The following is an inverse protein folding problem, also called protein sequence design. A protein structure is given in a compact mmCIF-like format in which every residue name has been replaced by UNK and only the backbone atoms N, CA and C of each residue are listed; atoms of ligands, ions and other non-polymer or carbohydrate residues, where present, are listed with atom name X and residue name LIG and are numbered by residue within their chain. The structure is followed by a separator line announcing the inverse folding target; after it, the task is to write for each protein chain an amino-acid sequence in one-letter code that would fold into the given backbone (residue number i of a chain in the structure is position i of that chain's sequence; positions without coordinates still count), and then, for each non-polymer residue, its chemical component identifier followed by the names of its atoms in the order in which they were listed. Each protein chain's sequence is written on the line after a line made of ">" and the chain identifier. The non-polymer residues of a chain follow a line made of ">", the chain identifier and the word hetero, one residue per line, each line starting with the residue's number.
data_IF_350282609987
#
_entry.id   IF_350282609987
#
_cell.length_a   1.000
_cell.length_b   1.000
_cell.length_c   1.000
_cell.angle_alpha   90.00
_cell.angle_beta   90.00
_cell.angle_gamma   90.00
#
_symmetry.space_group_name_H-M   'P 1'
#
loop_
_entity.id
_entity.type
_entity.pdbx_description
1 polymer ?
#
# COMPACT_ATOMS: atom_id res chain seq x y z
N UNK A 1 5.56 28.88 -1.13
CA UNK A 1 5.66 27.32 -0.60
C UNK A 1 4.87 26.65 -2.00
N UNK A 2 4.68 25.92 -2.11
CA UNK A 2 3.85 24.94 -2.78
C UNK A 2 2.42 25.14 -1.92
N UNK A 3 1.43 25.08 -2.51
CA UNK A 3 0.11 24.99 -1.56
C UNK A 3 0.32 23.71 -1.15
N UNK A 4 0.55 22.83 -1.40
CA UNK A 4 0.14 21.66 -1.08
C UNK A 4 1.18 21.24 0.03
N UNK A 5 2.39 21.65 0.43
CA UNK A 5 3.14 21.60 1.70
C UNK A 5 2.69 22.40 2.80
N UNK A 6 1.89 23.46 2.88
CA UNK A 6 1.34 24.12 4.13
C UNK A 6 0.87 23.15 4.96
N UNK A 7 -0.06 22.21 4.64
CA UNK A 7 -0.55 21.02 5.37
C UNK A 7 0.60 19.82 6.17
N UNK A 8 1.67 20.12 6.10
CA UNK A 8 2.81 18.92 6.32
C UNK A 8 4.35 20.11 6.96
N UNK A 9 3.21 21.59 7.32
CA UNK A 9 4.99 22.26 8.10
C UNK A 9 4.37 23.25 9.27
N UNK A 10 4.92 22.93 10.10
CA UNK A 10 4.63 23.84 11.06
C UNK A 10 6.08 24.99 11.79
N UNK A 11 5.91 25.94 12.36
CA UNK A 11 6.86 26.74 13.04
C UNK A 11 6.61 25.92 14.15
N UNK A 12 8.02 25.95 15.06
CA UNK A 12 8.06 25.61 16.04
C UNK A 12 7.86 26.09 17.67
N UNK A 13 7.07 26.80 17.26
CA UNK A 13 6.34 28.05 18.38
C UNK A 13 4.51 27.73 18.43
N UNK A 14 4.23 26.28 17.60
CA UNK A 14 3.02 25.98 17.89
C UNK A 14 2.67 25.37 18.75
N UNK A 15 1.49 25.08 19.48
CA UNK A 15 1.19 24.49 20.45
C UNK A 15 0.90 22.98 19.81
N UNK A 16 1.10 21.60 20.97
CA UNK A 16 0.89 20.51 20.98
C UNK A 16 -0.06 20.50 20.27
N UNK A 17 -1.51 20.61 20.68
CA UNK A 17 -2.73 20.48 20.51
C UNK A 17 -2.83 21.04 19.05
N UNK A 18 -2.25 22.15 18.41
CA UNK A 18 -2.66 22.45 17.16
C UNK A 18 -1.71 21.87 16.40
N UNK A 19 0.01 21.42 17.19
CA UNK A 19 0.33 20.28 16.10
C UNK A 19 -0.43 19.17 15.57
N UNK A 20 -1.58 18.51 16.87
CA UNK A 20 -1.99 17.03 16.46
C UNK A 20 -3.18 17.38 15.36
N UNK A 21 -3.94 18.49 15.57
CA UNK A 21 -4.95 19.03 14.15
C UNK A 21 -4.29 19.26 13.26
N UNK A 22 -2.87 19.50 13.25
CA UNK A 22 -2.31 19.69 11.73
C UNK A 22 -2.39 18.10 11.15
N UNK A 23 -1.64 16.79 11.81
CA UNK A 23 -1.09 15.80 11.44
C UNK A 23 -2.74 15.21 11.15
N UNK A 24 -3.88 15.03 11.97
CA UNK A 24 -5.17 14.96 12.25
C UNK A 24 -5.82 15.22 10.11
N UNK A 25 -5.51 16.60 10.19
CA UNK A 25 -6.11 17.03 8.84
C UNK A 25 -5.48 16.40 7.77
N UNK A 26 -4.41 16.21 8.37
CA UNK A 26 -3.01 16.15 6.97
C UNK A 26 -2.65 14.24 6.32
N UNK A 27 -3.55 13.88 7.47
CA UNK A 27 -3.75 12.49 7.67
C UNK A 27 -2.40 11.66 7.34
N UNK A 28 -0.91 12.12 7.06
CA UNK A 28 0.24 11.18 7.13
C UNK A 28 0.81 11.03 8.69
N UNK A 29 0.41 11.58 9.86
CA UNK A 29 1.09 11.22 10.68
C UNK A 29 2.23 11.81 11.05
N UNK A 30 2.85 13.11 10.24
CA UNK A 30 3.79 13.72 11.01
C UNK A 30 3.43 15.50 10.24
N UNK A 31 4.55 16.27 10.47
CA UNK A 31 4.93 17.43 10.19
C UNK A 31 6.51 17.24 10.15
N UNK A 32 6.77 18.64 8.97
CA UNK A 32 8.02 19.01 9.41
C UNK A 32 8.18 20.14 9.63
N UNK A 33 8.72 20.41 10.63
CA UNK A 33 9.21 21.77 11.25
C UNK A 33 9.90 22.74 10.55
N UNK A 34 9.47 23.88 10.52
CA UNK A 34 10.69 24.59 9.54
C UNK A 34 10.59 26.12 10.35
N UNK A 35 11.55 26.53 10.18
CA UNK A 35 12.14 28.54 11.09
C UNK A 35 11.51 29.10 10.09
N UNK A 36 10.96 30.81 10.21
CA UNK A 36 10.79 32.19 9.30
C UNK A 36 11.22 31.97 8.23
N UNK A 37 12.24 31.27 7.83
CA UNK A 37 12.65 31.23 6.16
C UNK A 37 12.43 29.76 5.48
N UNK A 38 11.28 28.97 6.01
CA UNK A 38 11.25 28.19 5.50
C UNK A 38 12.54 26.71 5.85
N UNK A 39 13.79 27.11 6.66
CA UNK A 39 14.34 26.11 6.58
C UNK A 39 14.19 24.67 7.51
N UNK A 40 14.32 23.67 7.32
CA UNK A 40 13.68 22.76 7.86
C UNK A 40 14.59 22.48 9.00
N UNK A 41 13.80 22.52 10.62
CA UNK A 41 14.34 22.27 11.88
C UNK A 41 14.39 21.05 11.95
N UNK A 42 13.48 20.03 11.50
CA UNK A 42 13.49 18.96 11.80
C UNK A 42 11.82 18.03 11.39
N UNK A 43 11.97 17.09 12.46
CA UNK A 43 10.39 16.32 12.35
C UNK A 43 9.27 16.20 13.29
N UNK A 44 8.10 16.44 13.16
CA UNK A 44 7.58 15.87 14.58
C UNK A 44 6.28 15.29 13.93
N UNK A 45 6.51 13.75 14.97
CA UNK A 45 5.30 11.94 14.74
C UNK A 45 4.22 12.63 15.69
N UNK A 46 3.52 11.28 15.44
CA UNK A 46 2.87 10.82 16.43
C UNK A 46 3.17 10.56 17.69
N UNK A 47 4.40 9.88 17.34
CA UNK A 47 5.54 8.69 18.14
C UNK A 47 6.20 9.85 19.06
N UNK A 48 6.53 10.91 18.62
CA UNK A 48 7.19 12.31 19.33
C UNK A 48 5.71 12.73 20.45
N UNK A 49 4.62 13.33 19.54
CA UNK A 49 3.68 13.55 20.82
C UNK A 49 3.18 12.65 21.69
N UNK A 50 3.44 11.21 21.35
CA UNK A 50 3.21 10.08 22.67
C UNK A 50 4.18 10.29 23.40
N UNK A 51 5.59 10.15 22.81
CA UNK A 51 6.68 10.46 23.83
C UNK A 51 6.87 11.39 24.90
N UNK A 52 6.42 12.47 24.59
CA UNK A 52 5.99 14.15 25.11
C UNK A 52 4.82 13.79 26.20
N UNK A 53 3.80 13.38 26.36
CA UNK A 53 2.92 12.98 27.19
C UNK A 53 3.29 12.01 28.06
N UNK A 54 4.08 11.10 27.88
CA UNK A 54 4.42 9.98 28.89
C UNK A 54 5.57 10.66 29.90
N UNK A 55 6.45 11.71 29.21
CA UNK A 55 7.06 12.83 30.13
C UNK A 55 6.47 13.78 30.99
N UNK A 56 4.88 14.24 30.93
CA UNK A 56 4.22 14.92 31.73
C UNK A 56 3.72 16.20 30.98
N UNK A 57 4.15 16.00 29.14
CA UNK A 57 3.36 17.53 28.68
C UNK A 57 2.13 17.51 28.48
N UNK A 58 1.79 18.61 28.06
CA UNK A 58 0.18 19.28 27.92
C UNK A 58 -0.25 19.36 26.48
N UNK A 59 -1.24 19.02 26.57
CA UNK A 59 -1.56 20.15 24.57
C UNK A 59 -1.26 21.35 24.58
N UNK A 60 -1.06 22.07 25.65
CA UNK A 60 -1.17 23.12 25.42
C UNK A 60 0.32 23.97 25.63
N UNK A 61 1.47 22.95 25.76
CA UNK A 61 2.61 23.03 25.76
C UNK A 61 3.10 23.39 24.29
N UNK A 62 4.54 24.03 24.56
CA UNK A 62 4.91 24.34 22.23
C UNK A 62 5.25 23.34 21.77
N UNK A 63 5.78 23.59 20.75
CA UNK A 63 6.74 22.21 20.29
C UNK A 63 7.83 22.11 20.47
N UNK A 64 8.61 23.17 20.73
CA UNK A 64 10.04 23.51 20.47
C UNK A 64 10.44 22.28 21.52
N UNK A 65 11.25 21.53 21.26
CA UNK A 65 12.47 20.57 21.92
C UNK A 65 11.53 19.45 21.86
N UNK A 66 10.33 18.50 21.56
CA UNK A 66 9.69 17.49 21.15
C UNK A 66 9.91 17.06 19.55
N UNK A 67 10.17 17.87 18.74
CA UNK A 67 10.39 17.19 17.52
C UNK A 67 11.65 16.65 17.34
N UNK A 68 12.16 15.85 16.13
CA UNK A 68 13.65 15.03 15.67
C UNK A 68 13.94 16.17 15.10
N UNK A 69 15.40 17.07 15.50
CA UNK A 69 16.08 17.90 15.34
C UNK A 69 17.16 17.24 13.92
N UNK A 70 17.17 16.11 13.80
CA UNK A 70 18.23 15.07 13.49
C UNK A 70 17.56 14.12 12.34
N UNK A 71 16.66 14.84 12.08
CA UNK A 71 15.72 14.25 10.85
C UNK A 71 16.65 13.79 9.29
N UNK A 72 16.60 12.81 9.26
CA UNK A 72 17.10 12.49 7.79
C UNK A 72 16.36 13.34 6.84
N UNK A 73 17.29 14.20 5.13
CA UNK A 73 16.63 14.57 4.44
C UNK A 73 17.20 14.42 3.13
N UNK A 74 16.61 14.20 2.38
CA UNK A 74 16.97 14.54 0.80
C UNK A 74 17.18 15.51 0.36
N UNK A 75 18.20 16.03 -0.34
CA UNK A 75 18.78 16.93 -1.00
C UNK A 75 18.39 16.98 -3.12
N UNK A 76 17.92 17.98 -3.26
CA UNK A 76 16.80 17.90 -4.14
C UNK A 76 17.91 17.61 -5.51
N UNK A 77 19.54 17.39 -5.16
CA UNK A 77 20.57 17.09 -6.33
C UNK A 77 20.68 15.43 -6.06
N UNK A 78 20.05 14.88 -4.58
CA UNK A 78 20.34 13.53 -4.66
C UNK A 78 18.62 13.03 -5.67
N UNK A 79 18.86 11.66 -5.72
CA UNK A 79 18.04 10.70 -7.46
C UNK A 79 17.47 9.66 -6.10
N UNK A 80 16.77 9.19 -7.33
CA UNK A 80 15.71 8.21 -6.40
C UNK A 80 16.30 7.13 -5.95
N UNK A 81 17.42 6.96 -6.16
CA UNK A 81 18.11 5.48 -6.17
C UNK A 81 18.39 5.82 -4.31
N UNK A 82 18.69 6.75 -4.22
CA UNK A 82 19.40 7.45 -2.67
C UNK A 82 18.03 7.40 -1.80
N UNK A 83 16.86 7.53 -2.08
CA UNK A 83 15.58 8.06 -1.68
C UNK A 83 15.14 6.19 -1.29
N UNK A 84 15.66 5.55 -2.54
CA UNK A 84 15.23 4.10 -1.80
C UNK A 84 15.80 3.27 -0.88
N UNK A 85 17.30 3.48 -0.54
CA UNK A 85 18.55 3.48 -0.23
C UNK A 85 17.90 3.42 1.58
N UNK A 86 17.83 4.58 1.56
CA UNK A 86 17.20 5.74 3.09
C UNK A 86 15.98 4.86 3.59
N UNK A 87 14.73 4.31 2.49
CA UNK A 87 13.88 3.54 3.12
C UNK A 87 14.01 2.55 3.19
N UNK A 88 15.30 1.55 2.89
CA UNK A 88 15.11 0.22 3.37
C UNK A 88 15.05 -0.04 4.82
N UNK A 89 15.41 1.18 5.98
CA UNK A 89 15.12 1.74 7.29
C UNK A 89 13.92 1.57 7.51
N UNK A 90 13.58 0.49 8.42
CA UNK A 90 12.10 0.60 8.64
C UNK A 90 11.53 1.71 9.70
N UNK A 91 12.37 1.99 10.14
CA UNK A 91 11.87 3.37 10.95
C UNK A 91 11.59 4.38 10.34
N UNK A 92 12.12 5.03 8.70
CA UNK A 92 11.77 6.00 7.81
C UNK A 92 10.47 5.76 7.36
N UNK A 93 9.69 6.31 7.44
CA UNK A 93 8.29 6.33 6.77
C UNK A 93 8.12 7.48 5.81
N UNK A 94 8.85 8.68 5.74
CA UNK A 94 9.00 9.96 5.10
C UNK A 94 10.17 10.15 5.04
N UNK A 95 10.59 11.08 3.59
CA UNK A 95 12.03 12.23 3.74
C UNK A 95 11.32 13.50 3.24
N UNK A 96 11.57 14.80 4.24
CA UNK A 96 11.55 15.74 3.55
C UNK A 96 12.88 15.68 2.04
N UNK A 97 12.28 16.58 1.63
CA UNK A 97 13.46 16.90 0.28
C UNK A 97 13.65 18.37 0.19
N UNK A 98 15.23 18.95 0.50
CA UNK A 98 15.16 20.45 0.41
C UNK A 98 16.41 20.84 -0.58
N UNK A 99 16.33 22.05 -0.79
CA UNK A 99 17.22 22.70 -1.54
C UNK A 99 18.84 23.27 -0.86
N UNK A 100 19.73 23.45 -1.51
CA UNK A 100 20.99 23.80 -0.71
C UNK A 100 21.04 24.51 0.36
N UNK A 101 20.05 25.03 0.95
CA UNK A 101 19.98 25.98 1.66
C UNK A 101 19.13 25.22 2.82
N UNK A 102 19.30 24.12 2.72
CA UNK A 102 17.73 23.09 3.25
C UNK A 102 16.71 23.88 3.21
N UNK A 103 16.02 24.64 2.60
CA UNK A 103 14.56 24.68 2.31
C UNK A 103 13.80 24.19 2.18
N UNK A 104 12.82 23.75 2.51
CA UNK A 104 11.88 22.43 2.17
C UNK A 104 11.28 22.82 0.62
N UNK A 105 11.59 21.58 -0.49
CA UNK A 105 11.23 21.74 -1.39
C UNK A 105 9.81 20.59 -1.63
N UNK A 106 10.13 19.55 -1.27
CA UNK A 106 8.82 18.66 -1.41
C UNK A 106 8.99 17.40 -0.07
N UNK A 107 8.02 16.68 -0.36
CA UNK A 107 8.03 15.47 0.79
C UNK A 107 7.62 14.31 0.11
N UNK A 108 8.26 13.10 0.23
CA UNK A 108 8.28 11.75 -0.02
C UNK A 108 7.59 10.93 0.63
N UNK A 109 6.77 10.04 1.09
CA UNK A 109 6.63 8.78 1.61
C UNK A 109 7.29 7.66 1.43
N UNK A 110 7.25 6.85 2.23
CA UNK A 110 7.44 5.42 1.44
C UNK A 110 7.08 4.58 0.93
N UNK A 111 5.04 5.27 1.29
CA UNK A 111 4.48 4.66 0.23
C UNK A 111 4.43 5.25 -0.97
N UNK A 112 4.17 6.30 -1.17
CA UNK A 112 4.30 7.23 -2.16
C UNK A 112 6.17 6.69 -3.46
N UNK A 113 7.03 6.10 -2.72
CA UNK A 113 8.03 5.64 -3.20
C UNK A 113 7.62 4.29 -3.44
N UNK A 114 7.08 3.67 -2.94
CA UNK A 114 6.44 1.95 -3.78
C UNK A 114 5.01 2.27 -4.76
N UNK A 115 4.65 3.25 -4.18
CA UNK A 115 3.52 3.42 -5.72
C UNK A 115 4.50 3.80 -6.87
N UNK A 116 4.94 4.78 -6.95
CA UNK A 116 6.14 5.76 -7.98
C UNK A 116 7.02 4.42 -8.88
N UNK A 117 7.26 3.57 -8.31
CA UNK A 117 8.35 2.39 -8.52
C UNK A 117 7.53 1.02 -8.86
N UNK A 118 6.32 0.96 -8.64
CA UNK A 118 5.49 -0.25 -9.15
C UNK A 118 4.37 0.73 -10.07
N UNK A 119 4.38 1.47 -10.56
CA UNK A 119 3.46 2.11 -11.95
C UNK A 119 4.46 2.71 -12.90
N UNK A 120 6.31 2.18 -12.88
CA UNK A 120 7.38 2.58 -13.64
C UNK A 120 7.16 4.29 -14.24
N UNK A 121 6.82 5.30 -13.02
CA UNK A 121 6.62 6.30 -13.19
C UNK A 121 8.45 7.11 -13.22
N UNK A 122 8.91 7.56 -14.24
CA UNK A 122 10.24 7.98 -14.29
C UNK A 122 10.47 9.47 -13.56
N UNK A 123 10.75 9.63 -12.34
CA UNK A 123 10.64 10.93 -11.48
C UNK A 123 12.10 11.24 -11.00
N UNK A 124 12.15 12.59 -11.36
CA UNK A 124 13.16 13.15 -10.15
C UNK A 124 12.51 13.99 -8.74
N UNK A 125 13.42 13.82 -7.87
CA UNK A 125 12.77 14.85 -6.70
C UNK A 125 11.86 16.18 -6.59
N UNK A 126 11.75 16.65 -7.65
CA UNK A 126 10.58 17.43 -7.85
C UNK A 126 9.46 17.45 -8.36
N UNK A 127 9.27 15.57 -8.70
CA UNK A 127 8.32 15.45 -8.72
C UNK A 127 6.77 15.65 -7.66
N UNK A 128 5.62 16.04 -8.52
CA UNK A 128 4.30 16.08 -7.36
C UNK A 128 4.70 14.74 -6.89
N UNK A 129 4.54 14.52 -5.60
CA UNK A 129 4.45 12.93 -5.01
C UNK A 129 3.37 13.62 -4.59
N UNK A 130 2.31 14.16 -4.14
CA UNK A 130 1.38 13.89 -4.11
C UNK A 130 -0.04 13.97 -4.50
N UNK A 131 0.29 14.02 -6.10
CA UNK A 131 -0.66 13.60 -7.01
C UNK A 131 -0.37 11.52 -6.93
N UNK A 132 -0.03 11.21 -6.61
CA UNK A 132 0.30 9.92 -6.90
C UNK A 132 -0.83 8.67 -6.23
N UNK A 133 -1.15 8.11 -6.63
CA UNK A 133 -2.09 7.29 -6.53
C UNK A 133 -1.30 6.21 -5.17
N UNK A 134 -1.35 6.64 -3.85
CA UNK A 134 -0.79 5.72 -3.07
C UNK A 134 -1.88 4.21 -3.11
N UNK A 135 -3.44 4.61 -3.26
CA UNK A 135 -4.25 3.02 -3.08
C UNK A 135 -3.60 1.79 -3.90
N UNK A 136 -2.66 1.92 -4.63
CA UNK A 136 -2.09 0.91 -5.39
C UNK A 136 -1.29 -0.42 -4.33
N UNK A 137 -0.35 0.18 -3.42
CA UNK A 137 0.03 -0.43 -2.64
C UNK A 137 -1.10 -0.73 -1.31
N UNK A 138 -1.38 0.01 -0.88
CA UNK A 138 -2.89 -0.43 0.34
C UNK A 138 -3.89 -1.37 0.04
N UNK A 139 -3.63 -2.55 -0.19
CA UNK A 139 -5.21 -3.41 -0.66
C UNK A 139 -5.57 -3.85 0.30
N UNK A 140 -6.89 -4.00 0.60
CA UNK A 140 -7.78 -4.60 1.78
C UNK A 140 -8.19 -5.92 1.55
N UNK A 141 -8.55 -7.09 2.89
CA UNK A 141 -8.62 -7.94 3.19
C UNK A 141 -10.13 -7.95 2.41
N UNK A 142 -10.78 -9.27 2.13
CA UNK A 142 -12.00 -9.46 1.71
C UNK A 142 -12.01 -10.79 1.84
N UNK A 143 -12.87 -10.79 3.08
CA UNK A 143 -13.51 -12.07 3.85
C UNK A 143 -15.19 -12.61 2.81
N UNK A 144 -14.59 -13.99 2.22
CA UNK A 144 -15.61 -14.32 2.02
C UNK A 144 -16.72 -15.70 2.17
N UNK A 145 -17.40 -16.70 2.14
CA UNK A 145 -18.02 -17.37 2.53
C UNK A 145 -16.98 -19.01 2.54
N UNK A 146 -16.18 -18.91 1.47
CA UNK A 146 -15.48 -20.01 0.97
C UNK A 146 -14.17 -19.92 1.20
N UNK A 147 -13.39 -18.59 2.41
CA UNK A 147 -12.37 -17.92 3.12
C UNK A 147 -12.12 -16.91 2.57
N UNK A 148 -10.98 -16.24 2.74
CA UNK A 148 -10.52 -14.70 2.19
C UNK A 148 -10.02 -14.54 0.39
N UNK A 149 -9.83 -13.48 -0.10
CA UNK A 149 -8.63 -12.99 -0.64
C UNK A 149 -8.13 -11.84 -0.01
N UNK A 150 -7.03 -11.81 -0.64
CA UNK A 150 -6.34 -10.05 -0.40
C UNK A 150 -5.49 -9.71 -1.74
N UNK A 151 -6.22 -8.40 -2.49
CA UNK A 151 -5.25 -7.28 -3.69
C UNK A 151 -3.94 -6.99 -2.40
N UNK A 152 -3.00 -7.79 -3.29
CA UNK A 152 -1.28 -7.51 -2.73
C UNK A 152 -0.94 -6.21 -3.88
N UNK A 153 -0.66 -5.94 -5.07
CA UNK A 153 -0.43 -4.79 -5.62
C UNK A 153 -1.47 -5.23 -6.88
N UNK A 154 -2.09 -3.66 -7.59
CA UNK A 154 -2.45 -3.39 -8.30
C UNK A 154 -2.18 -2.29 -9.75
N UNK A 155 -2.18 -2.21 -10.38
CA UNK A 155 -1.29 -1.07 -11.63
C UNK A 155 -2.13 -1.33 -12.70
N UNK A 156 -2.22 -0.59 -13.57
CA UNK A 156 -2.27 -0.45 -15.37
C UNK A 156 -1.96 -2.27 -16.06
N UNK A 157 -1.32 -2.87 -16.06
CA UNK A 157 -0.83 -3.74 -16.20
C UNK A 157 -0.68 -5.62 -15.27
N UNK A 158 -1.12 -4.91 -14.42
CA UNK A 158 -1.38 -6.39 -13.44
C UNK A 158 -1.97 -6.39 -12.25
N UNK A 159 -2.83 -7.07 -11.80
CA UNK A 159 -3.53 -7.50 -10.22
C UNK A 159 -2.54 -8.74 -9.39
N UNK A 160 -2.13 -8.34 -8.33
CA UNK A 160 -1.83 -9.59 -7.42
C UNK A 160 -2.73 -10.52 -6.53
N UNK A 161 -2.93 -11.16 -6.35
CA UNK A 161 -4.08 -11.89 -5.29
C UNK A 161 -3.46 -12.98 -4.44
N UNK A 162 -3.49 -12.40 -3.34
CA UNK A 162 -3.49 -14.07 -2.66
C UNK A 162 -4.82 -14.55 -1.37
N UNK A 163 -5.31 -15.69 -2.17
CA UNK A 163 -6.97 -16.63 -2.03
C UNK A 163 -6.27 -17.68 -1.05
N UNK A 164 -7.54 -17.72 -0.26
CA UNK A 164 -7.09 -18.94 0.51
C UNK A 164 -8.70 -19.24 0.86
N UNK A 165 -8.26 -20.68 0.38
CA UNK A 165 -10.18 -21.10 0.60
C UNK A 165 -9.74 -22.11 1.52
N UNK A 166 -11.20 -22.11 1.97
CA UNK A 166 -11.31 -22.59 3.58
C UNK A 166 -11.39 -24.70 3.12
N UNK A 167 -11.53 -25.16 4.22
CA UNK A 167 -11.49 -26.64 3.62
C UNK A 167 -12.74 -27.08 3.05
N UNK A 168 -12.86 -28.04 2.74
CA UNK A 168 -14.00 -27.91 1.47
C UNK A 168 -14.77 -26.82 1.45
N UNK A 169 -14.42 -26.03 1.11
CA UNK A 169 -14.91 -25.06 0.65
C UNK A 169 -14.43 -24.98 -1.17
N UNK A 170 -15.41 -23.79 -1.85
CA UNK A 170 -15.07 -23.40 -3.37
C UNK A 170 -15.25 -21.85 -3.70
N UNK A 171 -14.48 -21.70 -4.25
CA UNK A 171 -14.90 -20.36 -5.59
C UNK A 171 -16.08 -20.61 -5.93
N UNK A 172 -16.94 -20.13 -6.48
CA UNK A 172 -17.81 -19.74 -7.92
C UNK A 172 -17.27 -20.40 -8.80
N UNK A 173 -18.46 -20.86 -9.72
CA UNK A 173 -17.64 -21.31 -11.06
C UNK A 173 -18.02 -20.21 -11.97
N UNK A 174 -16.94 -19.53 -12.62
CA UNK A 174 -16.91 -17.77 -12.77
C UNK A 174 -15.72 -18.05 -14.44
N UNK A 175 -15.84 -16.63 -15.31
CA UNK A 175 -15.38 -16.15 -16.08
C UNK A 175 -14.98 -14.87 -16.09
N UNK A 176 -13.56 -14.52 -16.82
CA UNK A 176 -13.74 -12.60 -16.79
C UNK A 176 -13.23 -12.74 -18.52
N UNK A 177 -13.63 -12.15 -18.93
CA UNK A 177 -13.59 -10.98 -20.58
C UNK A 177 -12.43 -10.64 -20.61
N UNK A 178 -11.87 -9.74 -19.85
CA UNK A 178 -10.64 -8.74 -19.86
C UNK A 178 -9.36 -9.08 -19.20
N UNK A 179 -9.12 -9.87 -18.77
CA UNK A 179 -8.24 -10.94 -17.77
C UNK A 179 -7.88 -12.58 -17.82
N UNK A 180 -6.50 -12.44 -18.48
CA UNK A 180 -6.69 -13.89 -17.81
C UNK A 180 -5.52 -13.97 -16.17
N UNK A 181 -5.51 -15.54 -16.02
CA UNK A 181 -4.77 -15.97 -14.81
C UNK A 181 -4.06 -16.84 -14.40
N UNK A 182 -2.67 -16.50 -13.74
CA UNK A 182 -2.02 -17.51 -13.37
C UNK A 182 -1.69 -17.68 -11.95
N UNK A 183 -2.22 -19.18 -11.60
CA UNK A 183 -2.48 -19.23 -10.12
C UNK A 183 -1.20 -20.44 -10.19
N UNK A 184 -0.58 -19.78 -8.81
CA UNK A 184 0.54 -20.76 -7.82
C UNK A 184 0.18 -20.92 -6.85
N UNK A 185 -0.12 -22.73 -6.71
CA UNK A 185 -0.74 -23.77 -5.43
C UNK A 185 0.67 -23.04 -4.22
N UNK A 186 0.64 -21.82 -3.21
CA UNK A 186 1.76 -21.68 -2.14
C UNK A 186 1.42 -22.70 -1.05
N UNK A 187 -0.14 -23.49 -0.54
CA UNK A 187 -0.24 -24.62 -0.08
C UNK A 187 -1.37 -25.37 0.07
N UNK A 188 -1.42 -26.26 0.71
CA UNK A 188 -2.54 -27.08 0.44
C UNK A 188 -2.70 -27.66 -0.34
N UNK A 189 -3.89 -28.66 -0.53
CA UNK A 189 -4.04 -29.35 -1.81
C UNK A 189 -5.53 -28.81 -2.30
N UNK A 190 -6.15 -29.53 -3.51
CA UNK A 190 -7.32 -29.04 -4.18
C UNK A 190 -7.55 -29.79 -5.80
N UNK A 191 -8.55 -29.19 -6.18
CA UNK A 191 -8.23 -28.87 -8.04
C UNK A 191 -8.65 -27.91 -8.54
N UNK A 192 -8.31 -27.42 -9.76
CA UNK A 192 -8.82 -26.54 -10.33
C UNK A 192 -9.11 -26.63 -11.44
N UNK A 193 -10.88 -26.86 -12.01
CA UNK A 193 -11.74 -26.74 -12.93
C UNK A 193 -11.06 -25.60 -13.77
N UNK A 194 -11.05 -26.14 -15.27
CA UNK A 194 -11.08 -24.87 -16.72
C UNK A 194 -11.80 -26.02 -17.31
N UNK A 195 -12.84 -24.84 -17.81
CA UNK A 195 -13.83 -25.29 -18.48
C UNK A 195 -14.23 -27.02 -18.04
N UNK A 196 -14.14 -27.79 -19.10
CA UNK A 196 -14.41 -29.21 -19.01
C UNK A 196 -13.33 -30.22 -18.24
N UNK A 197 -11.94 -29.54 -17.93
CA UNK A 197 -11.17 -30.30 -17.24
C UNK A 197 -10.72 -29.94 -15.77
N UNK A 198 -10.77 -31.19 -14.68
CA UNK A 198 -10.69 -31.19 -13.59
C UNK A 198 -8.82 -31.37 -13.52
N UNK A 199 -8.64 -30.48 -12.82
CA UNK A 199 -6.94 -30.96 -12.40
C UNK A 199 -6.81 -30.76 -10.90
N UNK A 200 -6.40 -31.69 -10.64
CA UNK A 200 -5.51 -32.19 -9.11
C UNK A 200 -4.39 -31.15 -9.22
N UNK A 201 -4.36 -30.47 -7.80
CA UNK A 201 -3.15 -29.00 -7.81
C UNK A 201 -3.07 -29.72 -5.96
N UNK A 202 -1.58 -29.26 -5.87
CA UNK A 202 -0.87 -29.32 -4.53
C UNK A 202 0.13 -28.39 -4.06
N UNK A 203 0.96 -27.94 -3.43
CA UNK A 203 2.07 -26.71 -3.30
C UNK A 203 2.78 -27.01 -4.11
N UNK A 204 3.22 -25.76 -4.86
CA UNK A 204 4.02 -26.06 -5.93
C UNK A 204 3.28 -26.10 -7.58
N UNK A 205 2.00 -26.47 -7.51
CA UNK A 205 1.34 -26.53 -8.98
C UNK A 205 1.25 -24.93 -9.36
N UNK A 206 1.24 -24.91 -10.80
CA UNK A 206 0.78 -23.97 -11.21
C UNK A 206 -0.04 -23.95 -12.42
N UNK A 207 -1.27 -23.19 -12.44
CA UNK A 207 -2.37 -23.26 -13.42
C UNK A 207 -2.87 -21.80 -14.37
N UNK A 208 -2.73 -21.84 -15.78
CA UNK A 208 -3.02 -20.89 -16.35
C UNK A 208 -4.70 -21.14 -17.18
N UNK A 209 -5.22 -19.93 -16.44
CA UNK A 209 -6.59 -19.85 -16.72
C UNK A 209 -6.86 -18.44 -18.41
N UNK A 210 -6.83 -19.17 -19.50
CA UNK A 210 -6.92 -18.00 -20.15
C UNK A 210 -8.58 -17.30 -20.36
N UNK A 211 -8.57 -15.99 -21.00
CA UNK A 211 -9.95 -15.10 -20.88
C UNK A 211 -10.86 -15.91 -21.32
N UNK A 212 -11.98 -15.86 -20.86
CA UNK A 212 -12.84 -16.10 -20.79
C UNK A 212 -13.11 -17.62 -20.87
N UNK A 213 -12.51 -18.63 -20.15
CA UNK A 213 -12.29 -19.78 -19.39
C UNK A 213 -12.98 -20.04 -18.14
N UNK A 214 -14.43 -20.89 -18.38
CA UNK A 214 -14.74 -21.05 -16.91
C UNK A 214 -13.95 -22.06 -16.24
N UNK A 215 -13.66 -21.25 -14.80
CA UNK A 215 -12.80 -21.96 -13.91
C UNK A 215 -13.40 -21.81 -12.37
N UNK A 216 -12.98 -22.80 -11.64
CA UNK A 216 -13.65 -22.71 -10.15
C UNK A 216 -12.17 -23.23 -9.73
N UNK A 217 -11.43 -22.85 -8.50
CA UNK A 217 -10.60 -23.42 -7.11
C UNK A 217 -11.39 -23.72 -5.80
N UNK A 218 -11.20 -25.36 -6.07
CA UNK A 218 -11.93 -26.02 -4.80
C UNK A 218 -10.81 -26.76 -3.85
N UNK A 219 -10.54 -26.57 -2.35
CA UNK A 219 -10.12 -27.13 -1.45
C UNK A 219 -10.80 -28.47 -1.24
N UNK A 220 -9.95 -29.52 -1.31
CA UNK A 220 -10.46 -30.78 -0.98
C UNK A 220 -9.92 -31.31 0.45
N UNK A 221 -9.15 -30.83 0.85
CA UNK A 221 -8.62 -30.69 2.46
C UNK A 221 -9.39 -30.98 3.07
N UNK A 222 -9.54 -31.55 4.58
CA UNK A 222 -10.49 -31.79 5.77
C UNK A 222 -9.67 -30.95 6.57
N UNK A 223 -8.77 -29.89 6.80
CA UNK A 223 -8.35 -29.53 7.79
C UNK A 223 -7.37 -28.11 7.30
N UNK A 224 -6.64 -28.50 6.03
CA UNK A 224 -5.42 -27.34 5.92
C UNK A 224 -6.34 -26.49 4.50
N UNK A 225 -6.12 -25.04 4.77
CA UNK A 225 -6.52 -24.23 3.64
C UNK A 225 -6.03 -24.24 2.64
N UNK A 226 -6.68 -24.26 1.28
CA UNK A 226 -5.68 -24.24 0.02
C UNK A 226 -5.83 -22.63 -0.25
N UNK A 227 -4.04 -22.41 -0.41
CA UNK A 227 -3.72 -20.77 -0.72
C UNK A 227 -3.13 -20.95 -2.05
N UNK A 228 -3.52 -20.14 -2.62
CA UNK A 228 -3.28 -19.79 -4.05
C UNK A 228 -2.41 -18.02 -4.45
N UNK A 229 -1.45 -18.14 -4.92
CA UNK A 229 -0.92 -16.80 -5.07
C UNK A 229 -1.44 -16.37 -6.86
N UNK A 230 -2.39 -15.68 -7.05
CA UNK A 230 -3.11 -15.33 -8.28
C UNK A 230 -2.15 -13.91 -8.77
N UNK A 231 -1.76 -14.05 -10.33
CA UNK A 231 -1.55 -13.03 -11.00
C UNK A 231 -2.25 -12.48 -11.98
N UNK A 232 -3.40 -11.63 -12.24
CA UNK A 232 -4.20 -11.32 -13.61
C UNK A 232 -3.49 -10.32 -14.49
N UNK A 233 -3.78 -10.59 -15.28
CA UNK A 233 -3.12 -9.76 -16.58
C UNK A 233 -4.34 -9.58 -17.70
N UNK A 234 -4.66 -8.27 -18.23
CA UNK A 234 -5.51 -7.63 -18.81
C UNK A 234 -5.46 -5.96 -18.80
N UNK A 235 -6.50 -5.83 -19.32
CA UNK A 235 -6.90 -3.90 -19.37
C UNK A 235 -8.29 -3.73 -18.54
N UNK A 236 -8.57 -4.72 -17.65
CA UNK A 236 -9.53 -4.11 -16.57
C UNK A 236 -9.19 -5.84 -15.49
N UNK A 237 -9.19 -5.18 -14.31
CA UNK A 237 -9.09 -6.00 -13.21
C UNK A 237 -10.32 -5.88 -12.50
N UNK A 238 -11.94 -5.18 -12.33
CA UNK A 238 -12.74 -5.03 -11.80
C UNK A 238 -13.82 -6.10 -11.33
N UNK A 239 -14.21 -6.18 -10.56
CA UNK A 239 -15.14 -7.57 -10.02
C UNK A 239 -16.34 -7.43 -10.63
N UNK A 240 -17.01 -6.24 -11.44
CA UNK A 240 -17.90 -6.32 -12.22
C UNK A 240 -17.65 -6.97 -13.80
N UNK A 241 -16.24 -7.19 -14.18
CA UNK A 241 -16.06 -8.36 -14.64
C UNK A 241 -15.93 -10.01 -14.65
N UNK A 242 -16.81 -10.07 -13.22
CA UNK A 242 -17.04 -11.49 -12.85
C UNK A 242 -18.38 -11.95 -13.31
N UNK A 243 -18.40 -12.98 -14.55
CA UNK A 243 -19.16 -13.83 -14.77
C UNK A 243 -19.37 -14.69 -13.99
N UNK A 244 -20.63 -14.91 -13.05
CA UNK A 244 -20.66 -16.61 -12.28
C UNK A 244 -22.06 -17.13 -12.97
N UNK A 245 -21.28 -18.42 -13.54
CA UNK A 245 -22.19 -19.44 -13.32
C UNK A 245 -22.67 -20.56 -12.61
N UNK A 246 -22.02 -20.81 -11.52
CA UNK A 246 -22.58 -22.05 -10.41
C UNK A 246 -21.93 -21.46 -8.78
N UNK A 247 -22.79 -20.71 -8.01
CA UNK A 247 -22.35 -20.59 -6.34
C UNK A 247 -22.92 -21.26 -5.52
N UNK A 248 -22.46 -21.89 -4.65
CA UNK A 248 -23.42 -22.43 -3.77
C UNK A 248 -23.38 -21.63 -2.50
N UNK A 249 -23.24 -20.57 -2.84
CA UNK A 249 -23.22 -19.27 -1.52
C UNK A 249 -24.51 -18.23 -1.80
N UNK A 250 -25.44 -18.68 -3.31
CA UNK A 250 -25.82 -17.42 -3.68
C UNK A 250 -25.87 -16.41 -3.92
N UNK A 251 -24.39 -16.09 -4.46
CA UNK A 251 -24.11 -14.78 -4.97
C UNK A 251 -24.24 -14.76 -6.64
N UNK A 252 -25.00 -15.72 -7.39
CA UNK A 252 -25.36 -15.44 -8.65
C UNK A 252 -25.93 -13.79 -9.29
#
# INVERSE_FOLDING_TARGET
>A
MNNNLTLFTASPDISVRDALKMIDENKKGFLIIADDNDAVLGTLTDGDVRRAFLKGASVDDGIEGLYTRNSKFLKQSDGIPKATEMFKSESIKFLPIVDEETRLLNIITKNQMHALLLQDIHADLEYDFMSLDEGIVDYEIFQRPWGFYKTTVMNDYFQFKIISVNPKSQLSLQSHNHREEHWIVAHGVGTVQIDQSIIDVHCGSSVFIPKGAKHRLTNKGDKESLIVTEVQIGDYFGEDDIIRYEDIYGRM
#
